data_IF_351119186841
#
_entry.id   IF_351119186841
#
_cell.length_a   1.000
_cell.length_b   1.000
_cell.length_c   1.000
_cell.angle_alpha   90.00
_cell.angle_beta   90.00
_cell.angle_gamma   90.00
#
_symmetry.space_group_name_H-M   'P 1'
#
loop_
_entity.id
_entity.type
_entity.pdbx_description
1 polymer ?
#
# COMPACT_ATOMS: atom_id res chain seq x y z
N UNK A 1 -20.59 20.54 -2.91
CA UNK A 1 -20.28 19.77 -1.81
C UNK A 1 -19.64 20.45 -0.86
N UNK A 2 -18.35 20.95 -0.84
CA UNK A 2 -17.84 21.77 0.50
C UNK A 2 -18.57 22.57 1.42
N UNK A 3 -19.32 23.44 0.42
CA UNK A 3 -20.21 24.22 1.19
C UNK A 3 -21.56 23.88 2.05
N UNK A 4 -21.63 22.47 1.15
CA UNK A 4 -22.83 22.29 1.58
C UNK A 4 -22.97 21.27 2.95
N UNK A 5 -21.48 20.75 3.22
CA UNK A 5 -21.50 19.68 4.23
C UNK A 5 -20.86 20.64 6.01
N UNK A 6 -20.59 21.76 5.36
CA UNK A 6 -20.30 22.73 6.21
C UNK A 6 -22.28 23.35 7.01
N UNK A 7 -22.93 22.89 5.90
CA UNK A 7 -24.80 23.59 6.51
C UNK A 7 -25.68 22.25 6.92
N UNK A 8 -24.31 21.18 6.64
CA UNK A 8 -25.88 19.78 7.09
C UNK A 8 -24.78 19.23 8.16
N UNK A 9 -23.45 19.26 8.72
CA UNK A 9 -23.06 18.42 9.55
C UNK A 9 -22.25 19.27 10.11
N UNK A 10 -22.55 19.53 11.42
CA UNK A 10 -21.53 20.10 13.23
C UNK A 10 -20.36 19.64 13.09
N UNK A 11 -19.15 19.95 13.27
CA UNK A 11 -18.11 19.39 14.08
C UNK A 11 -17.98 19.44 15.66
N UNK A 12 -18.27 18.04 15.81
CA UNK A 12 -18.31 18.14 17.62
C UNK A 12 -17.15 17.83 18.09
N UNK A 13 -15.99 17.38 16.83
CA UNK A 13 -15.05 17.03 17.81
C UNK A 13 -14.12 17.17 16.67
N UNK A 14 -12.79 17.12 16.39
CA UNK A 14 -11.94 17.32 15.94
C UNK A 14 -11.41 15.63 14.77
N UNK A 15 -11.23 16.23 13.70
CA UNK A 15 -11.21 14.39 12.78
C UNK A 15 -9.69 14.51 13.48
N UNK A 16 -9.94 12.45 14.09
CA UNK A 16 -8.34 12.19 14.42
C UNK A 16 -7.23 12.08 13.00
N UNK A 17 -6.12 12.88 14.01
CA UNK A 17 -5.41 12.92 12.84
C UNK A 17 -4.21 11.60 12.28
N UNK A 18 -4.53 10.62 13.02
CA UNK A 18 -4.12 9.07 12.50
C UNK A 18 -5.00 8.24 12.52
N UNK A 19 -4.93 7.02 11.45
CA UNK A 19 -5.86 6.25 11.55
C UNK A 19 -4.95 5.06 12.35
N UNK A 20 -5.79 4.70 13.21
CA UNK A 20 -5.69 3.32 14.35
C UNK A 20 -5.32 2.01 13.57
N UNK A 21 -5.86 2.00 12.70
CA UNK A 21 -5.18 0.46 11.37
C UNK A 21 -5.28 0.99 10.15
N UNK A 22 -4.21 1.48 9.82
CA UNK A 22 -3.04 1.86 8.08
C UNK A 22 -2.49 0.87 7.86
N UNK A 23 -2.75 0.08 6.63
CA UNK A 23 -1.48 -0.42 6.18
C UNK A 23 -1.56 -0.14 5.11
N UNK A 24 0.23 0.24 4.72
CA UNK A 24 0.95 0.33 3.34
C UNK A 24 1.00 -1.31 2.76
N UNK A 25 0.68 -1.10 1.27
CA UNK A 25 1.07 -2.07 0.07
C UNK A 25 1.73 -1.49 -0.71
N UNK A 26 3.49 -1.54 -0.97
CA UNK A 26 4.53 -1.73 -1.85
C UNK A 26 4.46 -2.44 -3.14
N UNK A 27 3.71 -1.58 -3.93
CA UNK A 27 3.90 -2.54 -5.47
C UNK A 27 1.99 -3.26 -5.53
N UNK A 28 1.75 -2.41 -6.77
CA UNK A 28 0.26 -3.23 -7.31
C UNK A 28 0.76 -3.67 -7.88
N UNK A 29 1.50 -5.26 -8.39
CA UNK A 29 1.35 -5.90 -8.76
C UNK A 29 -0.27 -7.36 -8.30
N UNK A 30 -0.29 -8.36 -8.90
CA UNK A 30 -1.16 -9.41 -8.89
C UNK A 30 -1.15 -9.78 -7.22
N UNK A 31 -0.14 -9.84 -6.51
CA UNK A 31 -0.05 -10.39 -5.63
C UNK A 31 -0.47 -9.37 -3.94
N UNK A 32 0.25 -7.83 -4.41
CA UNK A 32 0.01 -6.95 -3.76
C UNK A 32 -1.23 -6.24 -3.62
N UNK A 33 -2.46 -6.45 -5.06
CA UNK A 33 -3.70 -6.04 -5.16
C UNK A 33 -4.76 -7.44 -4.55
N UNK A 34 -4.30 -8.45 -4.47
CA UNK A 34 -4.90 -9.40 -3.86
C UNK A 34 -4.77 -9.25 -2.16
N UNK A 35 -3.42 -8.80 -1.82
CA UNK A 35 -3.46 -8.41 -0.52
C UNK A 35 -4.74 -7.01 0.22
N UNK A 36 -4.20 -6.19 -0.75
CA UNK A 36 -5.48 -5.24 -1.07
C UNK A 36 -6.39 -5.45 -0.77
N UNK A 37 -6.96 -6.18 -1.44
CA UNK A 37 -8.41 -6.52 -1.99
C UNK A 37 -8.66 -7.67 -0.52
N UNK A 38 -8.15 -8.37 -0.01
CA UNK A 38 -8.16 -9.72 0.85
C UNK A 38 -8.39 -8.74 2.64
N UNK A 39 -7.12 -7.55 2.52
CA UNK A 39 -7.63 -7.05 4.08
C UNK A 39 -8.74 -6.21 3.89
N UNK A 40 -9.57 -5.03 2.33
CA UNK A 40 -9.91 -4.67 2.42
C UNK A 40 -11.59 -5.70 2.94
N UNK A 41 -11.85 -6.78 2.63
CA UNK A 41 -13.16 -7.41 2.58
C UNK A 41 -12.76 -7.93 3.61
N UNK A 42 -11.96 -7.95 4.55
CA UNK A 42 -11.76 -9.00 5.98
C UNK A 42 -11.88 -7.78 6.66
N UNK A 43 -11.93 -6.28 6.71
CA UNK A 43 -12.55 -5.39 7.12
C UNK A 43 -10.85 -5.11 8.56
N UNK A 44 -9.77 -5.69 8.01
CA UNK A 44 -8.87 -5.47 8.71
C UNK A 44 -7.95 -4.11 9.40
N UNK A 45 -8.42 -3.28 8.12
CA UNK A 45 -7.55 -2.09 7.75
C UNK A 45 -9.01 -0.59 7.49
N UNK A 46 -8.44 0.34 8.22
CA UNK A 46 -9.80 1.62 8.28
C UNK A 46 -8.92 2.47 7.11
N UNK A 47 -7.25 2.28 6.47
CA UNK A 47 -6.70 3.40 5.67
C UNK A 47 -5.90 1.84 5.17
N UNK A 48 -5.74 2.23 3.31
CA UNK A 48 -4.99 1.00 2.62
C UNK A 48 -4.12 2.40 1.52
N UNK A 49 -2.71 2.33 1.73
CA UNK A 49 -1.78 2.85 1.50
C UNK A 49 -1.37 2.11 0.12
N UNK A 50 -1.51 2.33 -1.26
CA UNK A 50 -0.77 2.09 -2.09
C UNK A 50 0.49 2.98 -2.80
N UNK A 51 1.79 2.28 -2.80
CA UNK A 51 2.91 2.56 -3.78
C UNK A 51 3.18 1.61 -4.46
N UNK A 52 3.38 2.70 -5.68
CA UNK A 52 4.34 1.81 -7.38
C UNK A 52 5.06 2.95 -7.98
N UNK A 53 5.58 2.41 -8.70
CA UNK A 53 6.78 3.16 -9.44
C UNK A 53 5.57 3.99 -10.88
N UNK A 54 4.48 2.58 -11.35
CA UNK A 54 3.76 2.83 -12.22
C UNK A 54 2.55 3.61 -12.23
N UNK A 55 2.91 5.34 -11.52
CA UNK A 55 1.29 6.19 -11.63
C UNK A 55 0.07 5.32 -12.50
N UNK A 56 0.16 5.53 -13.74
CA UNK A 56 -1.26 5.24 -14.42
C UNK A 56 -1.64 3.85 -13.67
N UNK A 57 -1.06 2.60 -13.43
CA UNK A 57 -1.73 1.03 -13.21
C UNK A 57 -2.26 1.83 -11.42
N UNK A 58 -1.31 2.23 -11.14
CA UNK A 58 -1.60 2.69 -9.80
C UNK A 58 -2.83 3.81 -9.56
N UNK A 59 -3.01 4.55 -10.18
CA UNK A 59 -4.15 5.00 -10.15
C UNK A 59 -5.68 4.35 -10.73
N UNK A 60 -5.32 3.33 -11.90
CA UNK A 60 -6.31 2.52 -12.25
C UNK A 60 -6.55 1.44 -10.70
N UNK A 61 -6.07 1.13 -10.12
CA UNK A 61 -5.91 -0.02 -8.84
C UNK A 61 -6.59 1.01 -8.08
N UNK A 62 -6.31 2.18 -6.94
CA UNK A 62 -6.99 2.79 -6.59
C UNK A 62 -8.17 3.00 -6.62
N UNK A 63 -8.52 3.69 -8.20
CA UNK A 63 -10.41 3.92 -8.70
C UNK A 63 -11.01 2.92 -8.67
N UNK A 64 -10.41 1.38 -8.57
CA UNK A 64 -11.21 0.25 -8.44
C UNK A 64 -11.62 -0.17 -7.37
N UNK A 65 -10.52 -0.28 -6.22
CA UNK A 65 -11.36 -0.46 -4.89
C UNK A 65 -11.88 0.88 -4.02
N UNK A 66 -11.94 2.04 -4.40
CA UNK A 66 -12.38 2.70 -4.05
C UNK A 66 -13.86 3.03 -4.54
N UNK A 67 -14.41 2.40 -6.13
CA UNK A 67 -15.55 1.93 -6.26
C UNK A 67 -15.92 1.09 -5.58
N UNK A 68 -15.62 0.03 -5.24
CA UNK A 68 -15.83 -0.99 -4.25
C UNK A 68 -15.99 -0.73 -2.82
N UNK A 69 -15.70 0.37 -2.59
CA UNK A 69 -15.89 0.78 -1.44
C UNK A 69 -17.65 0.47 -0.55
N UNK A 70 -18.36 1.02 -1.59
CA UNK A 70 -19.79 0.70 -1.20
C UNK A 70 -20.41 -0.59 -0.57
N UNK A 71 -19.62 -1.22 -0.62
CA UNK A 71 -19.83 -2.91 -0.30
C UNK A 71 -19.35 -3.65 0.87
N UNK A 72 -18.37 -2.64 1.34
CA UNK A 72 -17.60 -2.99 2.51
C UNK A 72 -17.29 -1.89 3.61
N UNK A 73 -16.66 -2.13 5.09
CA UNK A 73 -16.68 -1.69 6.14
C UNK A 73 -16.44 0.05 5.57
N UNK A 74 -16.45 1.09 6.97
CA UNK A 74 -15.56 2.38 6.33
C UNK A 74 -13.86 2.41 6.26
N UNK A 75 -13.62 2.44 4.52
CA UNK A 75 -11.76 2.43 5.07
C UNK A 75 -11.46 3.12 3.47
N UNK A 76 -10.23 4.10 3.90
CA UNK A 76 -9.98 5.01 3.06
C UNK A 76 -8.87 4.20 2.31
N UNK A 77 -8.90 4.52 0.82
CA UNK A 77 -7.89 4.16 0.06
C UNK A 77 -7.65 5.11 -0.73
N UNK A 78 -6.32 5.19 -0.52
CA UNK A 78 -4.80 5.91 -1.22
C UNK A 78 -4.17 5.73 -1.86
N UNK A 79 -3.49 6.40 -3.26
CA UNK A 79 -2.49 5.45 -3.78
C UNK A 79 -1.34 6.59 -3.91
N UNK A 80 -0.44 6.91 -4.39
CA UNK A 80 0.47 8.02 -4.86
C UNK A 80 1.85 6.76 -4.84
N UNK A 81 2.51 8.01 -5.83
CA UNK A 81 4.53 7.19 -6.33
C UNK A 81 5.27 7.88 -5.25
N UNK A 82 5.05 8.61 -4.47
CA UNK A 82 5.70 9.22 -3.04
C UNK A 82 5.02 8.83 -1.80
N UNK A 83 6.40 8.18 -1.10
CA UNK A 83 5.81 7.61 0.04
C UNK A 83 5.49 8.40 1.32
N UNK A 84 4.96 9.58 1.19
CA UNK A 84 4.92 10.88 2.24
C UNK A 84 3.31 9.77 2.52
N UNK A 85 2.77 9.53 1.69
CA UNK A 85 1.41 8.86 2.05
C UNK A 85 1.28 8.14 2.66
N UNK A 86 2.64 7.19 3.11
CA UNK A 86 2.80 6.37 4.18
C UNK A 86 2.44 6.52 5.54
N UNK A 87 2.68 7.44 5.83
CA UNK A 87 3.24 8.27 6.99
C UNK A 87 1.95 7.34 8.09
N UNK A 88 2.62 7.13 9.46
CA UNK A 88 1.75 6.20 10.15
C UNK A 88 1.30 4.89 10.23
N UNK A 89 1.93 4.39 9.12
CA UNK A 89 1.11 3.03 8.69
C UNK A 89 1.63 1.85 9.67
N UNK A 90 0.88 1.17 10.27
CA UNK A 90 0.89 0.37 11.49
C UNK A 90 1.82 -1.12 10.80
N UNK A 91 1.53 -1.35 9.54
CA UNK A 91 2.10 -2.89 8.84
C UNK A 91 2.27 -2.04 7.55
N UNK A 92 3.22 -2.40 7.24
CA UNK A 92 4.06 -1.71 5.58
C UNK A 92 4.37 -3.62 4.98
N UNK A 93 3.47 -3.63 3.67
CA UNK A 93 3.54 -4.78 3.25
C UNK A 93 4.75 -5.10 1.52
N UNK A 94 5.55 -5.68 1.68
CA UNK A 94 5.99 -5.24 1.01
C UNK A 94 6.18 -6.09 -0.27
N UNK A 95 5.60 -6.31 -1.58
CA UNK A 95 5.07 -7.35 -2.75
C UNK A 95 5.95 -6.98 -3.79
N UNK A 96 6.52 -5.59 -3.81
CA UNK A 96 7.67 -5.09 -5.24
C UNK A 96 8.67 -6.20 -5.01
N UNK A 97 9.04 -6.32 -6.29
CA UNK A 97 9.92 -7.16 -6.41
C UNK A 97 10.55 -6.99 -7.89
N UNK A 98 11.84 -7.89 -8.29
CA UNK A 98 11.66 -7.90 -9.85
C UNK A 98 11.25 -9.23 -10.58
N UNK A 99 10.80 -9.16 -11.34
CA UNK A 99 10.58 -10.55 -11.80
C UNK A 99 11.61 -11.24 -12.47
N UNK A 100 12.01 -12.45 -11.99
CA UNK A 100 12.85 -13.36 -12.84
C UNK A 100 12.78 -13.53 -14.09
N UNK A 101 13.68 -13.41 -14.98
CA UNK A 101 13.90 -13.70 -16.51
C UNK A 101 14.64 -15.08 -16.73
N UNK A 102 14.07 -15.45 -17.64
CA UNK A 102 14.40 -16.85 -18.02
C UNK A 102 15.90 -17.07 -18.33
N UNK A 103 16.78 -18.19 -17.87
CA UNK A 103 17.56 -18.32 -17.53
C UNK A 103 18.32 -17.52 -16.26
N UNK A 104 17.80 -17.14 -15.61
CA UNK A 104 18.15 -15.93 -14.45
C UNK A 104 18.75 -17.01 -13.15
N UNK A 105 19.79 -16.77 -12.69
CA UNK A 105 20.20 -17.72 -11.75
C UNK A 105 19.74 -16.78 -10.38
N UNK A 106 19.21 -17.50 -9.13
CA UNK A 106 18.32 -17.53 -8.24
C UNK A 106 19.23 -15.82 -7.79
N UNK A 107 20.78 -15.80 -7.36
CA UNK A 107 21.22 -15.14 -6.74
C UNK A 107 21.39 -13.55 -7.47
N UNK A 108 21.43 -14.02 -8.72
CA UNK A 108 20.96 -12.41 -9.64
C UNK A 108 19.15 -11.77 -9.37
N UNK A 109 18.52 -12.84 -9.25
CA UNK A 109 17.41 -11.85 -8.70
C UNK A 109 17.49 -11.55 -7.75
N UNK A 110 17.89 -12.09 -6.84
CA UNK A 110 17.81 -11.82 -5.15
C UNK A 110 18.82 -10.38 -5.27
N UNK A 111 20.14 -10.14 -6.28
CA UNK A 111 20.54 -8.82 -5.99
C UNK A 111 19.47 -8.04 -6.47
N UNK A 112 19.27 -8.16 -7.76
CA UNK A 112 18.04 -6.86 -8.27
C UNK A 112 16.97 -6.54 -7.04
N UNK A 113 16.30 -7.47 -6.33
CA UNK A 113 15.38 -7.38 -5.21
C UNK A 113 16.00 -6.31 -3.87
N UNK A 114 17.38 -7.00 -4.01
CA UNK A 114 17.85 -5.98 -2.51
C UNK A 114 18.35 -4.88 -2.96
N UNK A 115 18.49 -4.25 -4.30
CA UNK A 115 18.95 -2.95 -5.22
C UNK A 115 17.48 -2.43 -5.08
N UNK A 116 16.10 -2.72 -4.99
CA UNK A 116 14.71 -2.69 -4.83
C UNK A 116 14.60 -2.16 -3.31
N UNK A 117 14.54 -3.00 -2.72
CA UNK A 117 14.88 -2.73 -1.31
C UNK A 117 15.16 -1.66 -0.18
N UNK A 118 16.37 -1.32 -1.22
CA UNK A 118 17.38 -0.19 -0.92
C UNK A 118 16.73 1.44 -0.91
N UNK A 119 15.49 1.54 -2.12
CA UNK A 119 15.17 2.45 -2.35
C UNK A 119 13.99 2.41 -1.54
N UNK A 120 13.15 1.26 -1.14
CA UNK A 120 11.78 1.10 -0.43
C UNK A 120 12.38 1.34 0.88
N UNK A 121 12.68 0.26 1.72
CA UNK A 121 12.96 0.58 3.10
C UNK A 121 13.20 1.86 3.91
N UNK A 122 14.46 2.36 3.06
CA UNK A 122 14.58 3.91 3.99
C UNK A 122 13.49 4.91 4.58
N UNK A 123 12.38 4.76 2.95
CA UNK A 123 11.31 5.88 2.41
C UNK A 123 10.40 4.83 3.52
N UNK A 124 9.75 3.99 3.34
CA UNK A 124 8.54 3.34 4.59
C UNK A 124 9.05 3.49 6.16
N UNK A 125 10.05 3.64 6.46
CA UNK A 125 10.89 4.28 8.25
C UNK A 125 10.78 5.36 8.25
N UNK A 126 11.30 5.96 6.94
CA UNK A 126 11.02 7.77 7.29
C UNK A 126 9.88 8.07 7.95
N UNK A 127 9.18 7.67 7.04
CA UNK A 127 7.68 7.99 7.26
C UNK A 127 6.40 7.86 8.54
N UNK A 128 7.40 5.88 8.80
CA UNK A 128 6.61 5.07 9.73
C UNK A 128 7.65 4.02 10.14
N UNK A 129 8.21 4.94 11.36
CA UNK A 129 9.57 4.35 12.17
C UNK A 129 9.02 2.95 13.13
N UNK A 130 7.77 2.98 13.42
CA UNK A 130 7.45 2.17 14.14
C UNK A 130 6.51 0.91 13.70
N UNK A 131 6.51 0.72 12.22
CA UNK A 131 5.93 0.13 11.59
C UNK A 131 6.12 -1.37 11.40
N UNK A 132 5.38 -2.44 11.34
CA UNK A 132 5.68 -3.57 10.96
C UNK A 132 6.44 -4.20 9.61
N UNK A 133 7.35 -4.14 8.82
CA UNK A 133 7.60 -4.52 7.51
C UNK A 133 7.57 -6.13 7.33
N UNK A 134 6.32 -6.43 6.56
CA UNK A 134 6.00 -7.65 6.09
C UNK A 134 6.62 -8.16 4.95
N UNK A 135 7.01 -9.13 4.14
CA UNK A 135 8.33 -9.16 2.83
C UNK A 135 7.59 -10.14 2.57
N UNK A 136 6.54 -10.22 1.45
CA UNK A 136 5.98 -11.11 0.61
C UNK A 136 7.32 -11.44 -0.39
N UNK A 137 8.03 -10.65 -1.38
CA UNK A 137 8.46 -10.59 -2.59
C UNK A 137 9.47 -11.78 -2.68
N UNK A 138 9.48 -12.67 -3.18
CA UNK A 138 9.94 -14.12 -3.51
C UNK A 138 11.37 -13.85 -4.21
N UNK A 139 12.31 -14.49 -3.43
CA UNK A 139 13.89 -14.99 -3.97
C UNK A 139 13.90 -15.52 -5.25
N UNK A 140 12.39 -16.09 -5.68
CA UNK A 140 12.56 -16.80 -6.94
C UNK A 140 12.64 -18.49 -6.93
N UNK A 141 11.55 -19.40 -7.70
CA UNK A 141 12.06 -20.81 -7.40
C UNK A 141 13.31 -21.26 -8.13
N UNK A 142 13.92 -22.62 -7.59
CA UNK A 142 14.79 -23.18 -8.35
C UNK A 142 14.09 -23.75 -9.70
N UNK A 143 15.06 -23.15 -10.79
CA UNK A 143 14.73 -24.07 -11.91
C UNK A 143 15.34 -25.31 -12.03
#
# INVERSE_FOLDING_TARGET
MAATVKEVFEEIVPVASTAHGKVTIVGVGQVGMACAYSILQQNIANEICLVDVIADKLKGEMMDLQHGLAFTRHCVVKADTDYSITAGSKICVITAGARQREGETRLSLVQRNVEIFKGIVPQLVKYSPDTIIMVVSNPGKDA
#
